data_IF_420372345842
#
_entry.id   IF_420372345842
#
_cell.length_a   1.000
_cell.length_b   1.000
_cell.length_c   1.000
_cell.angle_alpha   90.00
_cell.angle_beta   90.00
_cell.angle_gamma   90.00
#
_symmetry.space_group_name_H-M   'P 1'
#
loop_
_entity.id
_entity.type
_entity.pdbx_description
1 polymer ?
#
# COMPACT_ATOMS: atom_id res chain seq x y z
N UNK A 1 -21.30 -3.95 13.52
CA UNK A 1 -19.54 -4.11 13.01
C UNK A 1 -19.23 -3.43 12.39
N UNK A 2 -18.15 -2.62 12.36
CA UNK A 2 -17.37 -1.73 11.27
C UNK A 2 -16.93 -2.61 10.62
N UNK A 3 -17.21 -2.78 9.54
CA UNK A 3 -16.42 -3.33 8.29
C UNK A 3 -14.96 -2.77 8.18
N UNK A 4 -14.11 -3.61 8.05
CA UNK A 4 -12.95 -3.84 7.73
C UNK A 4 -12.46 -2.92 6.72
N UNK A 5 -12.90 -2.01 6.15
CA UNK A 5 -12.63 -1.35 4.83
C UNK A 5 -11.43 -1.15 4.74
N UNK A 6 -10.54 -1.71 4.14
CA UNK A 6 -9.43 -1.65 3.32
C UNK A 6 -9.60 -0.46 2.66
N UNK A 7 -8.88 0.42 2.20
CA UNK A 7 -9.64 1.48 0.97
C UNK A 7 -8.22 1.21 -0.09
N UNK A 8 -8.68 1.32 -1.41
CA UNK A 8 -8.21 1.59 -2.19
C UNK A 8 -8.09 2.69 -3.03
N UNK A 9 -6.84 3.22 -3.24
CA UNK A 9 -6.86 4.39 -4.18
C UNK A 9 -7.16 3.99 -5.60
N UNK A 10 -7.10 4.82 -6.47
CA UNK A 10 -6.82 4.78 -7.94
C UNK A 10 -5.87 4.17 -8.19
N UNK A 11 -5.68 3.68 -9.06
CA UNK A 11 -4.13 3.30 -9.85
C UNK A 11 -3.89 4.28 -10.89
N UNK A 12 -2.31 4.78 -10.63
CA UNK A 12 -1.71 5.68 -11.36
C UNK A 12 -0.33 4.96 -11.73
N UNK A 13 -0.29 5.75 -13.03
CA UNK A 13 1.16 4.96 -14.15
C UNK A 13 1.77 5.62 -14.27
N UNK A 14 3.43 5.18 -14.06
CA UNK A 14 4.79 6.27 -15.10
C UNK A 14 4.78 5.41 -16.43
N UNK A 15 6.05 5.58 -16.73
CA UNK A 15 6.48 4.72 -18.32
C UNK A 15 6.54 3.50 -17.91
N UNK A 16 6.89 2.78 -16.89
CA UNK A 16 7.56 1.60 -16.73
C UNK A 16 6.28 0.76 -15.87
N UNK A 17 5.62 1.33 -14.89
CA UNK A 17 4.95 0.47 -13.56
C UNK A 17 3.72 1.13 -13.34
N UNK A 18 3.16 0.20 -12.53
CA UNK A 18 1.48 0.54 -12.38
C UNK A 18 1.66 1.09 -10.64
N UNK A 19 1.56 1.58 -9.78
CA UNK A 19 1.38 2.34 -8.91
C UNK A 19 -0.47 2.47 -7.92
N UNK A 20 -0.37 1.84 -6.93
CA UNK A 20 -1.52 2.30 -6.11
C UNK A 20 -1.21 2.75 -4.53
N UNK A 21 -1.95 3.21 -3.85
CA UNK A 21 -1.79 3.43 -2.67
C UNK A 21 -3.26 2.47 -2.11
N UNK A 22 -3.06 1.71 -1.09
CA UNK A 22 -4.03 0.78 0.16
C UNK A 22 -3.87 1.65 1.63
N UNK A 23 -5.04 1.81 2.41
CA UNK A 23 -5.03 2.59 3.36
C UNK A 23 -5.60 1.73 4.12
N UNK A 24 -4.74 0.99 5.41
CA UNK A 24 -5.10 0.31 6.04
C UNK A 24 -5.79 0.54 7.58
N UNK A 25 -6.84 -0.07 7.86
CA UNK A 25 -7.45 0.58 9.19
C UNK A 25 -6.07 0.13 10.76
N UNK A 26 -6.47 1.19 11.55
CA UNK A 26 -5.25 0.97 12.67
C UNK A 26 -5.13 -0.48 13.48
N UNK A 27 -6.13 -0.99 13.35
CA UNK A 27 -5.63 -2.66 13.42
C UNK A 27 -5.56 -3.35 12.83
N UNK A 28 -5.40 -3.11 11.71
CA UNK A 28 -4.42 -3.69 10.57
C UNK A 28 -2.78 -3.49 10.46
N UNK A 29 -3.01 -2.06 10.75
CA UNK A 29 -1.54 -1.28 10.65
C UNK A 29 -0.45 -2.01 11.99
N UNK A 30 -1.00 -2.19 12.78
CA UNK A 30 0.08 -2.95 13.71
C UNK A 30 0.58 -4.61 13.42
N UNK A 31 -0.20 -4.93 12.02
CA UNK A 31 0.34 -6.06 12.33
C UNK A 31 1.44 -6.23 11.10
N UNK A 32 1.60 -4.73 10.65
CA UNK A 32 2.35 -3.91 9.55
C UNK A 32 3.91 -4.65 9.84
N UNK A 33 4.88 -5.52 9.09
CA UNK A 33 6.60 -4.94 9.62
C UNK A 33 6.54 -4.22 9.43
N UNK A 34 7.97 -3.34 9.96
CA UNK A 34 8.77 -2.15 9.83
C UNK A 34 10.18 -2.50 9.68
N UNK A 35 10.43 -3.47 9.50
CA UNK A 35 11.84 -4.05 9.44
C UNK A 35 11.86 -4.15 8.26
N UNK A 36 10.91 -4.75 7.66
CA UNK A 36 11.12 -5.26 6.19
C UNK A 36 9.89 -5.28 5.20
N UNK A 37 9.82 -5.22 3.85
CA UNK A 37 9.17 -4.77 3.11
C UNK A 37 7.96 -6.01 2.98
N UNK A 38 6.56 -5.95 2.86
CA UNK A 38 5.99 -7.56 2.79
C UNK A 38 6.24 -8.27 1.09
N UNK A 39 6.08 -9.63 1.43
CA UNK A 39 5.63 -10.51 0.36
C UNK A 39 4.67 -10.53 0.32
N UNK A 40 3.89 -10.90 -0.96
CA UNK A 40 2.43 -11.35 -1.43
C UNK A 40 1.81 -11.76 -0.20
N UNK A 41 2.34 -13.29 0.16
CA UNK A 41 2.14 -13.82 1.12
C UNK A 41 0.87 -12.67 2.24
N UNK A 42 2.48 -12.34 2.88
CA UNK A 42 2.01 -11.10 4.09
C UNK A 42 0.96 -10.59 3.93
N UNK A 43 0.75 -9.38 2.99
CA UNK A 43 -0.21 -8.81 2.45
C UNK A 43 -1.10 -9.34 2.50
N UNK A 44 -1.46 -10.60 2.00
CA UNK A 44 -2.99 -11.31 1.57
C UNK A 44 -3.21 -11.94 2.63
N UNK A 45 -2.56 -12.23 3.86
CA UNK A 45 -2.93 -12.81 4.95
C UNK A 45 -3.23 -11.12 5.89
N UNK A 46 -2.89 -10.50 5.80
CA UNK A 46 -3.58 -9.10 6.36
C UNK A 46 -4.72 -8.44 5.86
N UNK A 47 -5.45 -9.44 4.28
CA UNK A 47 -6.54 -9.26 4.43
C UNK A 47 -6.63 -8.46 3.49
N UNK A 48 -5.76 -7.68 2.61
CA UNK A 48 -5.42 -7.25 1.32
C UNK A 48 -5.23 -7.49 0.16
N UNK A 49 -6.77 -7.62 -0.49
CA UNK A 49 -7.12 -8.24 -1.91
C UNK A 49 -6.86 -7.23 -2.92
N UNK A 50 -5.55 -8.11 -3.88
CA UNK A 50 -5.31 -7.55 -5.09
C UNK A 50 -5.11 -8.34 -5.93
N UNK A 51 -4.75 -7.98 -7.46
CA UNK A 51 -4.47 -8.91 -8.91
C UNK A 51 -3.23 -9.40 -8.26
N UNK A 52 -2.59 -10.23 -9.22
CA UNK A 52 -1.54 -10.69 -8.94
C UNK A 52 -0.50 -9.68 -9.27
N UNK A 53 0.80 -9.99 -8.76
CA UNK A 53 1.84 -9.27 -9.86
C UNK A 53 2.14 -7.78 -8.41
N UNK A 54 1.69 -7.51 -7.71
CA UNK A 54 1.70 -6.35 -6.82
C UNK A 54 2.91 -6.45 -6.15
N UNK A 55 3.87 -5.62 -5.37
CA UNK A 55 4.69 -5.38 -4.82
C UNK A 55 4.57 -4.45 -3.85
N UNK A 56 4.95 -5.02 -2.68
CA UNK A 56 5.45 -3.64 -1.82
C UNK A 56 6.51 -2.83 -1.89
N UNK A 57 6.45 -1.53 -2.31
CA UNK A 57 7.76 -0.91 -2.66
C UNK A 57 8.08 0.20 -1.45
N UNK A 58 7.51 0.24 -0.83
CA UNK A 58 7.88 1.55 0.33
C UNK A 58 6.70 1.30 1.15
N UNK A 59 7.51 1.43 2.65
CA UNK A 59 6.46 1.56 3.97
C UNK A 59 6.51 2.93 4.35
N UNK A 60 5.62 3.58 4.57
CA UNK A 60 5.44 4.93 4.82
C UNK A 60 5.54 5.47 6.64
N UNK A 61 6.38 5.62 7.04
CA UNK A 61 6.06 6.38 8.47
C UNK A 61 5.45 7.40 8.54
N UNK A 62 4.33 7.65 9.51
CA UNK A 62 3.87 9.19 9.41
C UNK A 62 4.94 9.84 10.75
N UNK A 63 5.89 9.61 10.35
CA UNK A 63 6.58 10.85 11.42
C UNK A 63 8.08 10.99 10.85
N UNK A 64 8.89 10.88 9.83
CA UNK A 64 10.01 10.83 9.31
C UNK A 64 10.37 11.48 8.14
N UNK A 65 8.85 11.62 6.97
CA UNK A 65 9.33 12.35 5.76
C UNK A 65 8.19 13.26 5.47
N UNK A 66 7.81 14.08 6.12
CA UNK A 66 6.50 15.06 6.21
C UNK A 66 6.93 16.29 4.86
N UNK A 67 7.02 15.23 3.69
CA UNK A 67 6.82 16.86 2.48
C UNK A 67 6.48 15.92 1.03
N UNK A 68 6.27 15.06 1.04
CA UNK A 68 6.10 13.92 -0.32
C UNK A 68 4.89 13.30 -0.80
N UNK A 69 3.71 13.92 0.64
CA UNK A 69 1.96 13.61 0.15
C UNK A 69 1.57 14.54 1.30
N UNK A 70 1.13 15.75 0.74
CA UNK A 70 0.66 17.04 0.92
C UNK A 70 -0.59 16.84 1.65
N UNK A 71 -1.28 15.50 1.18
CA UNK A 71 -3.04 15.30 1.10
C UNK A 71 -3.22 14.30 2.12
N UNK A 72 -2.52 13.75 3.17
CA UNK A 72 -2.69 12.36 3.91
C UNK A 72 -2.61 12.99 5.25
N UNK A 73 -3.55 13.57 5.14
CA UNK A 73 -3.19 14.16 6.98
C UNK A 73 -4.04 13.39 7.72
N UNK A 74 -3.74 12.38 8.73
CA UNK A 74 -4.30 12.23 9.71
C UNK A 74 -4.68 10.76 9.74
N UNK A 75 -4.68 9.42 10.57
CA UNK A 75 -4.86 8.66 11.24
C UNK A 75 -4.55 7.26 10.26
N UNK A 76 -3.97 7.05 9.11
CA UNK A 76 -4.06 6.01 8.43
C UNK A 76 -2.78 5.39 7.35
N UNK A 77 -1.97 4.49 7.93
CA UNK A 77 -0.77 4.13 7.57
C UNK A 77 -1.11 3.61 5.87
N UNK A 78 -0.39 4.58 5.29
CA UNK A 78 -0.47 4.23 3.61
C UNK A 78 0.85 3.45 3.06
N UNK A 79 -0.26 2.20 2.47
CA UNK A 79 0.81 1.28 1.49
C UNK A 79 0.81 1.42 0.83
N UNK A 80 2.58 1.58 -0.21
CA UNK A 80 2.34 2.15 -1.52
C UNK A 80 2.83 1.11 -2.16
N UNK A 81 1.91 0.51 -2.91
CA UNK A 81 1.83 -1.01 -3.97
C UNK A 81 2.53 -0.57 -5.36
N UNK A 82 3.19 -1.27 -5.88
CA UNK A 82 4.06 -1.55 -7.65
C UNK A 82 3.64 -2.62 -8.40
N UNK A 83 2.77 -2.68 -9.32
CA UNK A 83 2.92 -4.01 -10.07
C UNK A 83 3.58 -3.87 -11.22
N UNK A 84 3.93 -4.56 -11.55
CA UNK A 84 5.13 -4.82 -12.76
C UNK A 84 4.15 -5.04 -14.19
N UNK A 85 3.52 -4.19 -14.61
CA UNK A 85 2.81 -4.27 -15.65
C UNK A 85 3.67 -3.93 -16.93
N UNK A 86 4.51 -5.43 -17.31
CA UNK A 86 5.09 -5.16 -18.84
C UNK A 86 4.32 -4.79 -19.80
N UNK A 87 4.16 -3.38 -20.14
CA UNK A 87 3.75 -2.62 -21.34
C UNK A 87 4.75 -3.34 -22.66
N UNK A 88 4.51 -4.60 -23.00
CA UNK A 88 4.64 -5.16 -24.45
C UNK A 88 3.65 -6.39 -24.88
N UNK A 89 2.84 -4.81 -25.65
CA UNK A 89 1.92 -5.08 -26.66
C UNK A 89 1.39 -3.84 -27.47
#
# INVERSE_FOLDING_TARGET
MAHKQIYYSDKYFDEHYEYRHVMLPRELSKQVPKTHLMSEEEWRRLGVQQSLGWVHYMIHEPGKFCHIIVKALIVEILVVWLSKFLKYH
#
